data_IF_838937407494
#
_entry.id   IF_838937407494
#
_cell.length_a   1.000
_cell.length_b   1.000
_cell.length_c   1.000
_cell.angle_alpha   90.00
_cell.angle_beta   90.00
_cell.angle_gamma   90.00
#
_symmetry.space_group_name_H-M   'P 1'
#
loop_
_entity.id
_entity.type
_entity.pdbx_description
1 polymer ?
#
# COMPACT_ATOMS: atom_id res chain seq x y z
N UNK A 1 -11.62 -4.56 -32.04
CA UNK A 1 -12.04 -4.55 -30.60
C UNK A 1 -10.57 -5.01 -29.77
N UNK A 2 -9.95 -3.09 -29.70
CA UNK A 2 -8.63 -3.26 -28.49
C UNK A 2 -9.02 -4.05 -27.17
N UNK A 3 -8.53 -5.26 -27.36
CA UNK A 3 -8.32 -6.22 -26.11
C UNK A 3 -7.40 -5.51 -24.98
N UNK A 4 -7.96 -4.50 -23.97
CA UNK A 4 -7.08 -3.54 -23.11
C UNK A 4 -7.01 -4.88 -22.19
N UNK A 5 -5.21 -5.08 -22.32
CA UNK A 5 -5.02 -5.91 -21.31
C UNK A 5 -4.74 -5.09 -20.40
N UNK A 6 -5.56 -6.14 -19.44
CA UNK A 6 -5.26 -5.74 -17.99
C UNK A 6 -3.70 -5.68 -17.56
N UNK A 7 -3.26 -4.34 -17.04
CA UNK A 7 -1.75 -4.42 -16.92
C UNK A 7 -1.74 -4.51 -15.34
N UNK A 8 -1.54 -5.83 -15.14
CA UNK A 8 -1.83 -6.07 -13.55
C UNK A 8 -0.63 -5.29 -12.70
N UNK A 9 -1.38 -4.32 -12.38
CA UNK A 9 -0.39 -3.44 -11.41
C UNK A 9 0.08 -4.16 -10.20
N UNK A 10 1.18 -4.67 -9.72
CA UNK A 10 1.70 -5.24 -8.71
C UNK A 10 1.97 -4.77 -7.23
N UNK A 11 1.04 -4.32 -6.29
CA UNK A 11 1.32 -4.09 -5.14
C UNK A 11 1.96 -4.68 -4.35
N UNK A 12 2.54 -4.70 -3.48
CA UNK A 12 3.39 -5.31 -2.20
C UNK A 12 2.79 -4.80 -1.03
N UNK A 13 3.42 -5.49 -0.24
CA UNK A 13 3.29 -5.20 1.37
C UNK A 13 4.05 -6.00 2.19
N UNK A 14 4.89 -5.30 3.27
CA UNK A 14 5.59 -5.32 4.02
C UNK A 14 5.76 -5.31 5.30
N UNK A 15 5.29 -5.72 6.10
CA UNK A 15 5.86 -5.80 7.65
C UNK A 15 7.34 -5.91 8.23
N UNK A 16 7.56 -5.08 8.99
CA UNK A 16 8.59 -5.84 10.03
C UNK A 16 8.87 -5.15 11.33
N UNK A 17 9.33 -6.26 12.33
CA UNK A 17 9.20 -5.65 13.18
C UNK A 17 10.70 -6.80 13.95
N UNK A 18 11.57 -5.46 14.36
CA UNK A 18 12.87 -5.65 14.85
C UNK A 18 12.90 -6.36 16.29
N UNK A 19 14.10 -6.55 16.69
CA UNK A 19 14.36 -7.23 18.17
C UNK A 19 14.57 -5.95 19.42
N UNK A 20 13.94 -4.93 18.71
CA UNK A 20 13.85 -3.88 19.55
C UNK A 20 12.78 -3.50 19.85
N UNK A 21 11.85 -3.85 19.16
CA UNK A 21 10.11 -3.43 18.83
C UNK A 21 10.07 -2.40 17.85
N UNK A 22 11.01 -1.63 16.88
CA UNK A 22 10.96 -1.09 15.97
C UNK A 22 10.14 -1.67 14.84
N UNK A 23 8.87 -1.12 14.15
CA UNK A 23 8.11 -1.55 13.56
C UNK A 23 7.74 -0.70 11.85
N UNK A 24 7.69 -1.42 10.87
CA UNK A 24 7.66 -0.61 10.02
C UNK A 24 6.78 -1.31 8.88
N UNK A 25 5.90 -0.61 8.42
CA UNK A 25 4.69 -1.12 7.23
C UNK A 25 5.15 -0.26 6.25
N UNK A 26 4.72 -1.17 5.20
CA UNK A 26 5.54 -0.31 3.62
C UNK A 26 4.46 -0.66 3.17
N UNK A 27 4.49 -0.26 1.76
CA UNK A 27 3.57 -0.45 1.04
C UNK A 27 3.96 0.21 -0.63
N UNK A 28 5.10 -0.43 -0.62
CA UNK A 28 5.32 0.33 -2.39
C UNK A 28 4.80 -0.39 -3.50
N UNK A 29 4.53 0.61 -4.67
CA UNK A 29 3.71 0.33 -5.77
C UNK A 29 4.15 1.18 -7.08
N UNK A 30 3.79 1.06 -7.90
CA UNK A 30 4.28 1.58 -9.06
C UNK A 30 5.81 1.23 -9.64
N UNK A 31 6.73 1.72 -10.42
CA UNK A 31 7.92 1.51 -11.23
C UNK A 31 8.37 0.44 -11.42
N UNK A 32 7.40 -0.40 -12.32
CA UNK A 32 7.22 -1.90 -12.91
C UNK A 32 8.09 -2.03 -13.69
N UNK A 33 9.22 -2.80 -13.67
CA UNK A 33 9.52 -3.40 -14.89
C UNK A 33 8.87 -3.40 -16.31
N UNK A 34 8.14 -4.11 -16.11
CA UNK A 34 7.16 -3.86 -17.68
C UNK A 34 6.72 -2.91 -18.09
N UNK A 35 6.36 -2.02 -17.14
CA UNK A 35 6.06 -0.30 -17.51
C UNK A 35 6.19 0.74 -17.03
N UNK A 36 7.88 0.63 -16.84
CA UNK A 36 8.62 1.96 -16.04
C UNK A 36 10.13 1.75 -16.87
N UNK A 37 10.50 3.07 -17.02
CA UNK A 37 11.69 2.97 -17.38
C UNK A 37 12.78 2.85 -16.60
N UNK A 38 13.75 1.93 -16.48
CA UNK A 38 15.05 1.74 -15.42
C UNK A 38 15.64 3.10 -15.43
N UNK A 39 16.08 3.66 -14.23
CA UNK A 39 17.11 4.40 -14.02
C UNK A 39 18.40 4.15 -13.67
N UNK A 40 19.49 3.55 -15.06
CA UNK A 40 20.54 2.56 -14.28
C UNK A 40 21.48 3.39 -13.05
N UNK A 41 21.53 4.81 -13.14
CA UNK A 41 22.59 5.18 -11.99
C UNK A 41 21.97 4.92 -10.88
N UNK A 42 20.64 4.82 -10.68
CA UNK A 42 20.19 4.33 -9.35
C UNK A 42 19.66 2.88 -8.97
N UNK A 43 19.75 2.08 -10.08
CA UNK A 43 19.51 1.01 -9.99
C UNK A 43 17.90 0.07 -9.67
N UNK A 44 17.05 0.90 -10.08
CA UNK A 44 15.46 1.15 -9.67
C UNK A 44 14.66 2.17 -10.88
N UNK A 45 13.29 1.30 -11.06
CA UNK A 45 12.41 1.86 -12.31
C UNK A 45 12.21 3.12 -11.75
N UNK A 46 11.77 4.20 -12.80
CA UNK A 46 10.60 5.47 -12.78
C UNK A 46 9.56 5.08 -11.88
N UNK A 47 9.39 5.72 -10.70
CA UNK A 47 8.08 5.29 -10.42
C UNK A 47 6.64 6.15 -10.94
N UNK A 48 5.40 5.69 -11.11
CA UNK A 48 4.35 5.61 -12.30
C UNK A 48 3.28 6.04 -11.47
N UNK A 49 3.53 6.53 -10.18
CA UNK A 49 2.50 6.74 -9.33
C UNK A 49 1.87 9.04 -9.91
N UNK A 50 2.65 9.33 -10.79
CA UNK A 50 2.13 10.22 -11.01
C UNK A 50 0.99 10.39 -11.78
N UNK A 51 0.51 8.80 -12.64
CA UNK A 51 -0.76 8.49 -13.57
C UNK A 51 -2.19 8.54 -12.64
N UNK A 52 -2.05 8.90 -11.22
CA UNK A 52 -2.94 9.44 -10.27
C UNK A 52 -3.13 10.03 -10.15
N UNK A 53 -2.84 11.44 -10.50
CA UNK A 53 -3.16 12.75 -11.12
C UNK A 53 -4.42 12.73 -11.86
N UNK A 54 -5.13 14.06 -11.62
CA UNK A 54 -6.57 13.95 -12.20
C UNK A 54 -6.14 15.02 -13.85
N UNK A 55 -6.57 15.09 -14.86
CA UNK A 55 -6.51 16.30 -15.68
C UNK A 55 -7.30 17.37 -15.48
N UNK A 56 -8.32 17.00 -14.87
CA UNK A 56 -9.30 18.04 -14.58
C UNK A 56 -9.23 19.11 -13.36
N UNK A 57 -9.19 20.49 -14.15
CA UNK A 57 -8.61 21.31 -13.14
C UNK A 57 -9.42 21.68 -11.91
N UNK A 58 -8.48 22.25 -10.85
CA UNK A 58 -9.87 22.36 -9.64
C UNK A 58 -10.00 21.60 -8.66
N UNK A 59 -9.00 20.35 -8.91
CA UNK A 59 -9.51 19.36 -8.08
C UNK A 59 -8.48 18.97 -6.90
N UNK A 60 -8.70 18.34 -5.85
CA UNK A 60 -7.56 18.50 -4.80
C UNK A 60 -6.43 17.15 -5.07
N UNK A 61 -6.88 16.77 -6.64
CA UNK A 61 -6.02 15.66 -7.21
C UNK A 61 -5.65 15.97 -8.70
N UNK A 62 -5.62 17.39 -9.02
CA UNK A 62 -5.28 17.63 -10.08
C UNK A 62 -3.97 17.86 -10.28
N UNK A 63 -3.76 18.00 -12.02
CA UNK A 63 -2.21 17.78 -12.31
C UNK A 63 -1.73 18.98 -11.71
N UNK A 64 -0.60 19.09 -10.89
CA UNK A 64 -0.31 20.50 -10.33
C UNK A 64 1.47 20.63 -10.25
N UNK A 65 2.05 21.68 -10.46
CA UNK A 65 3.80 21.39 -9.76
C UNK A 65 2.67 21.29 -7.79
N UNK A 66 4.31 21.29 -7.42
CA UNK A 66 4.33 20.77 -5.98
C UNK A 66 3.10 19.93 -5.25
N UNK A 67 1.81 19.37 -6.06
CA UNK A 67 1.10 18.79 -5.44
C UNK A 67 1.39 17.28 -5.69
N UNK A 68 0.96 16.40 -4.50
CA UNK A 68 1.05 15.46 -4.65
C UNK A 68 -0.43 13.89 -5.17
N UNK A 69 -0.02 13.14 -5.90
CA UNK A 69 -1.20 12.34 -6.31
C UNK A 69 -2.17 11.55 -5.03
N UNK A 70 -3.21 10.89 -5.76
CA UNK A 70 -4.02 10.40 -4.58
C UNK A 70 -2.86 9.41 -4.26
N UNK A 71 -3.49 8.78 -3.46
CA UNK A 71 -2.76 7.24 -3.40
C UNK A 71 -3.73 6.16 -2.46
N UNK A 72 -3.37 4.91 -3.19
CA UNK A 72 -4.43 4.18 -2.79
C UNK A 72 -3.55 2.95 -1.88
N UNK A 73 -2.18 3.29 -1.61
CA UNK A 73 -1.41 2.44 0.14
C UNK A 73 -1.83 3.26 0.81
N UNK A 74 -2.28 2.03 1.68
CA UNK A 74 -2.65 2.12 3.09
C UNK A 74 -1.63 1.48 4.28
N UNK A 75 -0.40 1.71 4.36
CA UNK A 75 0.20 1.01 5.34
C UNK A 75 -0.17 1.40 6.77
N UNK A 76 -0.61 0.25 7.60
CA UNK A 76 -0.79 1.08 8.93
C UNK A 76 -0.12 0.29 9.90
N UNK A 77 -0.15 0.75 11.15
CA UNK A 77 0.19 0.70 12.60
C UNK A 77 -0.76 0.55 13.53
N UNK A 78 -1.41 0.25 14.02
CA UNK A 78 -2.05 -0.07 15.86
C UNK A 78 -1.61 -0.23 16.62
N UNK A 79 -1.86 0.72 18.20
CA UNK A 79 -1.48 0.47 18.71
C UNK A 79 -3.05 -0.01 19.87
N UNK A 80 -2.68 -1.09 21.07
CA UNK A 80 -3.31 -1.19 22.01
C UNK A 80 -3.64 -1.18 22.85
N UNK A 81 -4.04 -0.63 23.81
CA UNK A 81 -3.75 -0.27 25.93
C UNK A 81 -3.06 -1.43 26.23
N UNK A 82 -3.25 -2.84 25.97
CA UNK A 82 -2.53 -3.42 26.91
C UNK A 82 -1.10 -3.71 26.03
N UNK A 83 -0.78 -2.72 25.40
CA UNK A 83 1.12 -2.44 24.66
C UNK A 83 1.05 -3.80 23.33
N UNK A 84 0.04 -4.20 23.21
CA UNK A 84 0.04 -4.75 21.66
C UNK A 84 0.21 -3.94 20.88
N UNK A 85 0.83 -4.17 19.54
CA UNK A 85 1.19 -3.85 18.52
C UNK A 85 0.92 -4.70 16.98
N UNK A 86 0.21 -3.88 16.28
CA UNK A 86 0.11 -4.90 14.83
C UNK A 86 0.68 -3.63 13.67
N UNK A 87 1.31 -4.21 12.79
CA UNK A 87 1.68 -3.48 11.83
C UNK A 87 0.93 -4.35 10.57
N UNK A 88 0.36 -4.01 9.72
CA UNK A 88 -0.66 -4.62 8.28
C UNK A 88 -0.66 -3.87 7.26
N UNK A 89 -0.65 -4.43 6.25
CA UNK A 89 -1.49 -3.90 4.88
C UNK A 89 -1.89 -4.91 4.14
N UNK A 90 -2.00 -3.91 3.30
CA UNK A 90 -2.60 -5.20 1.66
C UNK A 90 -2.12 -4.42 0.40
N UNK A 91 -2.62 -5.12 -0.94
CA UNK A 91 -1.91 -5.26 -2.01
C UNK A 91 -3.54 -4.83 -2.42
N UNK A 92 -3.64 -4.70 -3.42
CA UNK A 92 -5.43 -4.79 -4.28
C UNK A 92 -5.96 -3.13 -4.80
N UNK A 93 -5.35 -2.16 -5.56
CA UNK A 93 -5.38 -1.17 -5.56
C UNK A 93 -6.61 -0.24 -4.64
N UNK A 94 -7.50 0.41 -5.37
CA UNK A 94 -8.86 0.59 -4.56
C UNK A 94 -9.22 -0.03 -3.58
N UNK A 95 -9.12 -1.31 -3.44
CA UNK A 95 -9.80 -2.48 -2.57
C UNK A 95 -9.32 -2.18 -1.09
N UNK A 96 -7.82 -1.54 -1.10
CA UNK A 96 -7.03 -1.84 0.24
C UNK A 96 -7.32 -0.94 0.89
N UNK A 97 -8.06 0.18 1.52
CA UNK A 97 -8.62 0.37 2.22
C UNK A 97 -9.84 -0.25 2.80
N UNK A 98 -10.68 -0.81 1.89
CA UNK A 98 -11.66 -1.47 2.56
C UNK A 98 -11.65 -2.61 2.85
N UNK A 99 -10.19 -3.33 2.40
CA UNK A 99 -9.90 -4.91 2.77
C UNK A 99 -9.46 -4.36 4.46
N UNK A 100 -8.42 -3.18 4.59
CA UNK A 100 -7.95 -3.01 5.83
C UNK A 100 -8.86 -3.03 6.55
N UNK A 101 -10.10 -1.80 6.60
CA UNK A 101 -10.64 -1.36 7.29
C UNK A 101 -11.59 -2.64 8.06
N UNK A 102 -12.05 -3.70 6.72
CA UNK A 102 -12.56 -4.98 7.39
C UNK A 102 -11.74 -6.08 8.65
N UNK A 103 -10.37 -5.94 7.82
CA UNK A 103 -9.50 -6.53 8.88
C UNK A 103 -9.61 -6.04 10.00
N UNK A 104 -9.10 -4.98 10.15
CA UNK A 104 -8.74 -4.01 11.39
C UNK A 104 -10.17 -4.30 12.38
N UNK A 105 -11.30 -3.77 11.63
CA UNK A 105 -12.36 -3.92 12.55
C UNK A 105 -12.87 -5.53 13.05
N UNK A 106 -12.39 -6.47 12.59
CA UNK A 106 -12.60 -7.97 13.25
C UNK A 106 -11.33 -8.38 13.88
N UNK A 107 -10.31 -7.49 14.07
CA UNK A 107 -9.29 -7.72 14.92
C UNK A 107 -9.41 -6.82 16.22
N UNK A 108 -9.75 -5.63 15.96
CA UNK A 108 -10.13 -5.27 17.47
C UNK A 108 -11.60 -5.37 17.90
N UNK A 109 -12.51 -5.66 17.62
CA UNK A 109 -13.68 -5.65 18.14
C UNK A 109 -14.04 -7.39 18.30
N UNK A 110 -13.26 -8.70 17.61
CA UNK A 110 -13.68 -9.99 17.69
C UNK A 110 -12.62 -10.39 18.44
N UNK A 111 -12.36 -9.99 19.68
CA UNK A 111 -11.16 -10.88 20.44
C UNK A 111 -11.34 -12.83 20.92
N UNK A 112 -10.48 -13.19 21.03
CA UNK A 112 -10.61 -14.50 20.70
C UNK A 112 -10.17 -15.61 19.68
N UNK A 113 -11.03 -15.00 18.15
CA UNK A 113 -10.87 -15.20 17.06
C UNK A 113 -9.73 -14.83 16.39
N UNK A 114 -8.85 -14.17 16.71
CA UNK A 114 -7.50 -13.45 16.21
C UNK A 114 -6.84 -14.55 14.92
N UNK A 115 -7.08 -13.88 14.10
CA UNK A 115 -6.61 -14.58 12.83
C UNK A 115 -5.54 -15.50 13.65
N UNK A 116 -5.26 -16.36 13.39
CA UNK A 116 -3.63 -17.22 13.53
C UNK A 116 -2.57 -17.10 12.63
N UNK A 117 -1.96 -16.35 13.03
CA UNK A 117 -0.69 -15.76 12.59
C UNK A 117 -0.31 -16.58 11.64
N UNK A 118 -0.52 -16.39 10.13
CA UNK A 118 0.10 -17.23 9.06
C UNK A 118 1.47 -16.66 8.86
N UNK A 119 2.43 -17.19 9.69
CA UNK A 119 3.70 -16.85 9.61
C UNK A 119 4.81 -18.30 10.32
N UNK A 120 4.73 -19.66 9.89
CA UNK A 120 5.63 -20.30 9.82
C UNK A 120 6.27 -20.73 9.21
N UNK A 121 7.58 -20.81 9.67
CA UNK A 121 8.28 -20.84 8.16
C UNK A 121 8.72 -22.34 7.70
#
# INVERSE_FOLDING_TARGET
>A
MAHLTEKRGDTVHIDVVDRWGNMXAVTPSGGWLQSSPIIPSLGFCLNSRAQMFWLTEGLPTSLEPGKRPRTTLTPSIAWHQDGTRLAFGTXGGDQQDQWQLAFFLRYAHHEGEAATPVARP
#
